data_IF_904696598329
#
_entry.id   IF_904696598329
#
_cell.length_a   1.000
_cell.length_b   1.000
_cell.length_c   1.000
_cell.angle_alpha   90.00
_cell.angle_beta   90.00
_cell.angle_gamma   90.00
#
_symmetry.space_group_name_H-M   'P 1'
#
loop_
_entity.id
_entity.type
_entity.pdbx_description
1 polymer ?
#
# COMPACT_ATOMS: atom_id res chain seq x y z
N UNK A 1 -38.46 -18.37 54.31
CA UNK A 1 -37.69 -17.06 53.86
C UNK A 1 -36.43 -17.55 52.74
N UNK A 2 -36.15 -18.19 51.98
CA UNK A 2 -35.63 -19.08 51.02
C UNK A 2 -35.35 -17.96 50.27
N UNK A 3 -33.86 -17.15 50.04
CA UNK A 3 -33.71 -16.20 49.08
C UNK A 3 -33.30 -17.03 47.83
N UNK A 4 -33.88 -17.28 47.03
CA UNK A 4 -33.56 -18.30 45.27
C UNK A 4 -32.23 -16.92 44.80
N UNK A 5 -31.03 -17.08 44.80
CA UNK A 5 -29.79 -16.52 43.61
C UNK A 5 -30.25 -17.09 42.17
N UNK A 6 -30.96 -16.30 41.15
CA UNK A 6 -30.66 -16.80 40.19
C UNK A 6 -30.07 -16.12 38.82
N UNK A 7 -29.09 -17.18 39.25
CA UNK A 7 -27.56 -16.93 37.92
C UNK A 7 -27.79 -16.35 36.93
N UNK A 8 -28.03 -15.09 36.70
CA UNK A 8 -27.92 -14.85 35.30
C UNK A 8 -26.73 -15.03 34.12
N UNK A 9 -26.52 -15.76 33.51
CA UNK A 9 -26.10 -16.58 32.47
C UNK A 9 -25.49 -15.27 31.58
N UNK A 10 -24.74 -14.34 31.73
CA UNK A 10 -24.61 -13.32 30.82
C UNK A 10 -24.01 -14.29 29.29
N UNK A 11 -24.70 -13.67 28.36
CA UNK A 11 -24.34 -14.54 26.82
C UNK A 11 -23.35 -14.12 26.38
N UNK A 12 -22.53 -15.80 26.28
CA UNK A 12 -21.61 -15.84 25.86
C UNK A 12 -21.16 -14.97 24.59
N UNK A 13 -22.02 -14.31 23.63
CA UNK A 13 -21.53 -13.75 22.73
C UNK A 13 -21.00 -12.07 22.91
N UNK A 14 -21.37 -11.65 24.36
CA UNK A 14 -20.54 -10.28 24.74
C UNK A 14 -18.80 -10.87 24.82
N UNK A 15 -18.53 -12.06 25.71
CA UNK A 15 -17.32 -11.83 25.39
C UNK A 15 -16.57 -12.00 24.46
N UNK A 16 -17.25 -12.72 22.94
CA UNK A 16 -16.47 -12.46 21.90
C UNK A 16 -16.42 -11.35 21.16
N UNK A 17 -17.17 -10.01 21.31
CA UNK A 17 -16.98 -8.72 20.79
C UNK A 17 -16.04 -8.21 21.89
N UNK A 18 -16.07 -8.58 23.30
CA UNK A 18 -14.70 -7.59 23.55
C UNK A 18 -13.22 -8.27 23.40
N UNK A 19 -13.31 -9.62 22.82
CA UNK A 19 -12.03 -10.05 22.61
C UNK A 19 -11.11 -9.20 21.48
N UNK A 20 -12.43 -8.89 20.45
CA UNK A 20 -12.79 -8.65 18.92
C UNK A 20 -11.91 -7.58 19.09
N UNK A 21 -12.54 -6.55 20.24
CA UNK A 21 -12.28 -5.13 20.42
C UNK A 21 -10.74 -5.38 20.96
N UNK A 22 -10.27 -5.49 21.68
CA UNK A 22 -9.08 -6.06 22.62
C UNK A 22 -8.22 -5.98 21.35
N UNK A 23 -8.04 -7.46 20.58
CA UNK A 23 -7.65 -7.35 19.11
C UNK A 23 -6.96 -6.26 18.73
N UNK A 24 -7.86 -5.67 18.07
CA UNK A 24 -8.09 -4.57 17.02
C UNK A 24 -7.42 -3.31 17.79
N UNK A 25 -7.30 -3.22 18.80
CA UNK A 25 -6.75 -2.50 19.49
C UNK A 25 -5.30 -1.89 19.65
N UNK A 26 -4.75 -3.43 19.98
CA UNK A 26 -3.57 -4.36 19.62
C UNK A 26 -3.18 -3.72 18.70
N UNK A 27 -3.49 -4.22 17.29
CA UNK A 27 -2.98 -4.35 16.15
C UNK A 27 -2.71 -3.01 15.42
N UNK A 28 -3.94 -1.89 16.09
CA UNK A 28 -3.80 -0.72 15.72
C UNK A 28 -2.80 -0.10 16.27
N UNK A 29 -2.60 -0.49 17.61
CA UNK A 29 -1.70 0.16 18.51
C UNK A 29 -0.17 0.16 18.20
N UNK A 30 -0.22 -1.59 17.99
CA UNK A 30 1.37 -2.21 17.59
C UNK A 30 1.34 -1.53 15.92
N UNK A 31 0.90 -0.95 14.96
CA UNK A 31 1.02 -0.34 13.99
C UNK A 31 1.62 0.66 13.86
N UNK A 32 0.80 1.31 14.41
CA UNK A 32 1.18 2.99 14.92
C UNK A 32 2.90 3.20 15.47
N UNK A 33 2.64 2.24 17.00
CA UNK A 33 4.05 2.36 17.31
C UNK A 33 5.06 2.11 16.58
N UNK A 34 5.13 1.37 15.26
CA UNK A 34 6.32 0.76 14.44
C UNK A 34 6.16 1.28 13.90
N UNK A 35 5.64 2.52 12.79
CA UNK A 35 5.34 3.65 11.98
C UNK A 35 6.35 4.82 12.70
N UNK A 36 6.09 5.38 13.69
CA UNK A 36 6.37 6.47 15.01
C UNK A 36 8.11 6.03 14.80
N UNK A 37 8.37 4.94 15.17
CA UNK A 37 10.00 4.52 15.73
C UNK A 37 10.76 4.39 14.69
N UNK A 38 10.19 4.41 13.25
CA UNK A 38 11.49 4.50 12.03
C UNK A 38 11.66 5.83 11.67
N UNK A 39 10.88 6.99 12.70
CA UNK A 39 11.24 8.20 12.09
C UNK A 39 12.06 8.71 13.35
N UNK A 40 13.17 8.62 14.20
CA UNK A 40 14.10 8.79 14.92
C UNK A 40 14.93 9.46 13.80
N UNK A 41 15.36 10.20 13.91
CA UNK A 41 16.12 11.46 13.29
C UNK A 41 17.49 11.28 14.26
N UNK A 42 18.54 10.91 13.56
CA UNK A 42 19.80 10.96 14.78
C UNK A 42 19.96 12.32 15.07
N UNK A 43 19.91 12.62 16.48
CA UNK A 43 20.57 13.53 17.29
C UNK A 43 21.48 14.20 17.13
N UNK A 44 21.74 15.32 16.88
CA UNK A 44 23.33 15.81 16.90
C UNK A 44 24.48 15.83 17.55
N UNK A 45 25.20 14.93 17.25
CA UNK A 45 26.63 15.13 18.08
C UNK A 45 27.35 16.97 17.67
N UNK A 46 27.45 17.17 18.80
CA UNK A 46 28.39 18.57 19.06
C UNK A 46 29.41 18.40 18.27
N UNK A 47 30.12 19.28 17.43
CA UNK A 47 31.14 19.06 16.61
C UNK A 47 32.15 20.17 17.66
N UNK A 48 32.94 20.47 17.99
CA UNK A 48 34.19 21.10 18.40
C UNK A 48 34.60 22.33 17.11
N UNK A 49 35.05 23.31 17.39
CA UNK A 49 35.31 24.06 16.25
C UNK A 49 37.00 23.84 15.33
N UNK A 50 37.22 22.79 14.90
CA UNK A 50 38.04 22.73 14.03
C UNK A 50 38.34 23.81 12.87
N UNK A 51 39.50 24.30 12.49
CA UNK A 51 40.10 24.97 12.12
C UNK A 51 40.06 25.31 10.34
N UNK A 52 39.29 26.39 9.74
CA UNK A 52 39.00 26.18 8.33
C UNK A 52 40.15 26.02 7.48
N UNK A 53 39.98 25.20 6.61
CA UNK A 53 40.82 25.06 5.25
C UNK A 53 40.54 26.03 4.35
N UNK A 54 41.62 26.53 3.61
CA UNK A 54 41.26 27.71 2.75
C UNK A 54 40.33 27.03 1.55
N UNK A 55 39.31 27.92 1.08
CA UNK A 55 38.38 27.32 -0.20
C UNK A 55 39.47 27.69 -1.42
N UNK A 56 39.09 26.46 -1.69
CA UNK A 56 39.59 26.20 -3.21
C UNK A 56 38.62 24.79 -3.82
N UNK A 57 37.72 24.84 -4.38
CA UNK A 57 36.70 23.73 -4.94
C UNK A 57 35.34 24.02 -4.57
N UNK A 58 34.69 25.26 -4.90
CA UNK A 58 33.39 25.01 -5.04
C UNK A 58 32.98 23.75 -5.91
N UNK A 59 31.60 22.89 -5.33
CA UNK A 59 31.49 21.64 -6.29
C UNK A 59 30.51 23.05 -7.08
N UNK A 60 30.47 22.36 -8.50
CA UNK A 60 29.51 22.93 -9.15
C UNK A 60 28.38 23.25 -8.67
N UNK A 61 27.79 24.54 -8.84
CA UNK A 61 26.47 25.13 -8.17
C UNK A 61 25.62 24.53 -8.18
N UNK A 62 24.84 23.68 -7.34
CA UNK A 62 23.28 22.78 -7.52
C UNK A 62 22.33 23.67 -8.27
N UNK A 63 22.30 23.33 -9.39
CA UNK A 63 21.01 23.86 -10.14
C UNK A 63 19.82 23.63 -9.26
N UNK A 64 19.48 25.17 -8.60
CA UNK A 64 18.31 25.36 -8.00
C UNK A 64 17.12 24.13 -8.25
N UNK A 65 15.98 23.63 -8.08
CA UNK A 65 15.03 22.85 -8.09
C UNK A 65 14.50 23.40 -8.95
N UNK A 66 14.23 23.03 -10.50
CA UNK A 66 13.35 23.36 -11.41
C UNK A 66 11.93 23.53 -10.94
N UNK A 67 11.83 25.20 -11.22
CA UNK A 67 9.96 25.21 -10.81
C UNK A 67 9.03 24.51 -10.96
N UNK A 68 8.23 24.04 -10.17
CA UNK A 68 7.44 23.42 -10.52
C UNK A 68 6.51 23.62 -11.70
N UNK A 69 6.08 22.89 -12.66
CA UNK A 69 5.38 23.31 -13.82
C UNK A 69 4.46 24.01 -13.33
N UNK A 70 3.31 24.87 -14.00
CA UNK A 70 2.43 25.58 -13.82
C UNK A 70 1.07 24.52 -13.94
N UNK A 71 0.06 24.91 -13.38
CA UNK A 71 -0.91 23.67 -12.91
C UNK A 71 -1.74 23.18 -14.46
N UNK A 72 -1.43 21.62 -14.38
CA UNK A 72 -1.95 21.08 -15.41
C UNK A 72 -2.08 21.78 -16.67
N UNK A 73 -1.30 21.09 -17.90
CA UNK A 73 -1.80 21.12 -19.15
C UNK A 73 -2.07 19.74 -19.51
N UNK A 74 -3.55 19.79 -20.33
CA UNK A 74 -4.06 18.00 -20.87
C UNK A 74 -2.65 17.91 -21.96
N UNK A 75 -1.86 18.50 -22.38
CA UNK A 75 -1.03 17.55 -23.38
C UNK A 75 0.36 17.60 -22.52
N UNK A 76 0.54 17.33 -21.05
CA UNK A 76 1.53 17.71 -20.62
C UNK A 76 1.80 15.94 -20.30
N UNK A 77 2.94 15.54 -19.70
CA UNK A 77 2.70 13.74 -19.58
C UNK A 77 2.33 13.37 -19.03
N UNK A 78 1.86 12.36 -18.93
CA UNK A 78 0.24 11.50 -17.88
C UNK A 78 1.42 11.70 -16.40
N UNK A 79 2.22 11.39 -16.37
CA UNK A 79 2.78 11.20 -15.00
C UNK A 79 3.14 12.79 -13.99
N UNK A 80 2.96 13.59 -15.06
CA UNK A 80 3.02 15.09 -14.67
C UNK A 80 1.92 15.48 -14.56
N UNK A 81 0.82 14.97 -14.90
CA UNK A 81 -0.59 15.10 -14.90
C UNK A 81 -0.98 14.37 -13.20
N UNK A 82 -0.71 13.28 -13.15
CA UNK A 82 -0.64 13.25 -11.71
C UNK A 82 -0.05 13.01 -10.70
N UNK A 83 0.77 13.44 -10.77
CA UNK A 83 1.52 14.46 -9.79
C UNK A 83 1.03 16.02 -9.32
N UNK A 84 0.44 16.64 -10.49
CA UNK A 84 -0.14 17.63 -10.06
C UNK A 84 -1.74 17.48 -9.01
N UNK A 85 -2.22 16.27 -9.59
CA UNK A 85 -3.66 15.75 -9.22
C UNK A 85 -2.76 15.54 -7.35
N UNK A 86 -2.21 14.73 -7.00
CA UNK A 86 -1.63 14.49 -6.36
C UNK A 86 -1.15 15.71 -4.97
N UNK A 87 -0.20 16.40 -5.61
CA UNK A 87 0.01 17.83 -5.11
C UNK A 87 -1.13 18.79 -4.60
N UNK A 88 -2.27 18.33 -5.36
CA UNK A 88 -3.70 19.48 -5.12
C UNK A 88 -4.13 18.46 -4.25
N UNK A 89 -3.54 17.31 -3.51
CA UNK A 89 -4.98 16.59 -2.46
C UNK A 89 -6.00 15.71 -3.04
N UNK A 90 -5.66 15.38 -4.22
CA UNK A 90 -6.98 14.38 -5.01
C UNK A 90 -7.25 13.57 -4.04
N UNK A 91 -8.82 13.37 -3.86
CA UNK A 91 -9.88 12.48 -3.45
C UNK A 91 -9.14 11.05 -4.07
N UNK A 92 -9.34 10.16 -2.40
CA UNK A 92 -9.47 8.71 -3.29
C UNK A 92 -9.96 8.27 -4.22
N UNK A 93 -11.58 8.11 -4.39
CA UNK A 93 -12.25 7.99 -5.22
C UNK A 93 -11.82 8.71 -6.27
N UNK A 94 -11.52 9.97 -6.50
CA UNK A 94 -11.27 10.97 -7.75
C UNK A 94 -10.72 10.24 -8.00
N UNK A 95 -8.83 9.78 -7.29
CA UNK A 95 -8.02 9.02 -8.07
C UNK A 95 -8.46 7.83 -8.57
N UNK A 96 -9.02 6.82 -8.33
CA UNK A 96 -9.34 5.52 -9.05
C UNK A 96 -10.94 6.28 -9.88
N UNK A 97 -11.10 7.23 -10.21
CA UNK A 97 -12.10 7.61 -11.68
C UNK A 97 -11.04 8.14 -12.80
N UNK A 98 -9.61 9.04 -12.12
CA UNK A 98 -8.64 9.50 -12.55
C UNK A 98 -7.93 8.81 -13.64
N UNK A 99 -7.47 7.58 -12.80
CA UNK A 99 -6.47 6.45 -13.05
C UNK A 99 -7.59 5.30 -14.01
N UNK A 100 -8.76 5.25 -14.34
CA UNK A 100 -9.73 4.31 -15.31
C UNK A 100 -9.74 5.46 -16.73
N UNK A 101 -9.49 6.60 -16.60
CA UNK A 101 -10.22 7.74 -17.29
C UNK A 101 -8.70 8.16 -18.26
N UNK A 102 -8.07 7.67 -17.65
CA UNK A 102 -6.48 8.22 -18.13
C UNK A 102 -6.20 7.38 -19.97
N UNK A 103 -5.69 8.27 -20.96
CA UNK A 103 -5.66 8.13 -21.94
C UNK A 103 -4.67 7.22 -22.38
N UNK A 104 -5.01 6.39 -23.32
CA UNK A 104 -3.99 5.26 -24.09
C UNK A 104 -3.04 5.44 -24.47
N UNK A 105 -1.40 6.38 -23.74
CA UNK A 105 -0.55 6.14 -23.68
C UNK A 105 0.30 5.20 -23.16
N UNK A 106 1.72 5.06 -24.18
CA UNK A 106 2.72 4.17 -23.62
C UNK A 106 3.50 4.37 -21.34
N UNK A 107 2.81 5.18 -21.10
CA UNK A 107 2.86 5.76 -19.49
C UNK A 107 1.79 5.29 -18.64
N UNK A 108 0.40 4.80 -19.09
CA UNK A 108 -0.96 4.93 -18.70
C UNK A 108 -0.92 3.89 -17.50
N UNK A 109 -0.23 2.64 -17.74
CA UNK A 109 -0.44 1.90 -16.40
C UNK A 109 1.07 2.49 -15.44
N UNK A 110 1.81 3.21 -15.10
CA UNK A 110 2.49 3.44 -14.27
C UNK A 110 1.79 4.24 -14.04
N UNK A 111 1.04 5.34 -14.48
CA UNK A 111 0.43 6.25 -14.44
C UNK A 111 -1.08 6.26 -13.82
N UNK A 112 -1.61 4.86 -13.72
CA UNK A 112 -2.63 4.45 -13.26
C UNK A 112 -2.45 4.04 -11.95
N UNK A 113 -1.38 3.14 -11.72
CA UNK A 113 -0.46 2.41 -10.68
C UNK A 113 -0.53 3.42 -9.46
N UNK A 114 0.27 4.54 -9.63
CA UNK A 114 0.47 5.28 -8.98
C UNK A 114 -1.28 5.97 -8.10
N UNK A 115 -1.43 6.42 -8.84
CA UNK A 115 -3.63 7.03 -8.06
C UNK A 115 -4.28 5.80 -7.41
N UNK A 116 -3.72 4.43 -8.03
CA UNK A 116 -4.92 3.44 -7.41
C UNK A 116 -3.75 2.76 -6.16
N UNK A 117 -2.40 3.11 -6.15
CA UNK A 117 -2.12 2.93 -4.94
C UNK A 117 -2.15 3.84 -4.02
N UNK A 118 -2.19 5.05 -4.44
CA UNK A 118 -2.32 6.33 -3.20
C UNK A 118 -4.36 6.17 -2.67
N UNK A 119 -5.09 5.54 -3.57
CA UNK A 119 -6.41 5.10 -3.51
C UNK A 119 -6.37 4.06 -2.29
N UNK A 120 -5.85 2.77 -2.42
CA UNK A 120 -5.76 1.56 -2.15
C UNK A 120 -5.06 2.14 -0.49
N UNK A 121 -4.11 2.59 -0.13
CA UNK A 121 -3.44 2.67 1.18
C UNK A 121 -4.40 3.77 1.69
N UNK A 122 -5.11 4.62 0.84
CA UNK A 122 -6.19 5.45 2.15
C UNK A 122 -7.75 4.56 1.58
N UNK A 123 -7.30 3.33 2.16
CA UNK A 123 -8.69 2.26 2.78
C UNK A 123 -9.49 2.29 1.60
N UNK A 124 -9.51 2.64 -0.14
CA UNK A 124 -10.77 2.13 -1.35
C UNK A 124 -9.95 0.83 -1.10
N UNK A 125 -11.01 0.30 -0.79
CA UNK A 125 -11.15 -1.55 -1.82
C UNK A 125 -11.19 -1.95 -2.93
N UNK A 126 -11.81 -0.66 -4.24
CA UNK A 126 -11.60 -0.97 -5.20
C UNK A 126 -10.11 -1.30 -5.89
N UNK A 127 -9.34 -0.02 -5.54
CA UNK A 127 -8.40 0.38 -5.69
C UNK A 127 -7.45 -0.78 -5.17
N UNK A 128 -7.36 -1.08 -4.69
CA UNK A 128 -6.61 -2.72 -3.76
C UNK A 128 -7.10 -3.66 -4.71
N UNK A 129 -7.93 -3.72 -5.09
CA UNK A 129 -8.32 -5.28 -6.21
C UNK A 129 -7.40 -5.07 -7.09
N UNK A 130 -7.41 -3.32 -7.73
CA UNK A 130 -6.68 -3.54 -8.86
C UNK A 130 -5.46 -3.97 -8.70
N UNK A 131 -4.49 -2.60 -8.15
CA UNK A 131 -3.38 -3.11 -7.59
C UNK A 131 -2.77 -3.97 -7.38
N UNK A 132 -3.90 -5.15 -6.68
CA UNK A 132 -3.41 -6.60 -6.28
C UNK A 132 -3.13 -7.05 -7.97
N UNK A 133 -3.72 -7.03 -8.66
CA UNK A 133 -3.46 -7.47 -10.48
C UNK A 133 -2.53 -6.74 -10.69
N UNK A 134 -1.67 -5.09 -10.74
CA UNK A 134 -0.28 -5.24 -10.88
C UNK A 134 0.45 -6.22 -10.67
N UNK A 135 0.74 -6.73 -9.95
CA UNK A 135 1.35 -7.74 -9.23
C UNK A 135 1.08 -9.06 -9.18
N UNK A 136 -0.18 -9.24 -9.42
CA UNK A 136 -0.29 -10.72 -10.01
C UNK A 136 0.57 -11.34 -11.06
N UNK A 137 1.19 -12.62 -11.28
CA UNK A 137 1.43 -12.76 -11.95
C UNK A 137 0.73 -13.68 -12.91
N UNK A 138 -0.35 -14.42 -12.49
CA UNK A 138 -1.87 -14.50 -13.27
C UNK A 138 -2.72 -13.90 -13.85
N UNK A 139 -2.58 -12.30 -13.94
CA UNK A 139 -3.12 -11.44 -14.15
C UNK A 139 -2.47 -11.18 -15.60
N UNK A 140 -2.80 -10.86 -16.52
CA UNK A 140 -2.74 -10.47 -18.18
C UNK A 140 -2.66 -8.56 -18.61
N UNK A 141 -3.06 -7.92 -17.47
CA UNK A 141 -3.46 -6.52 -17.68
C UNK A 141 -2.08 -5.89 -17.79
N UNK A 142 -2.07 -5.12 -18.50
CA UNK A 142 -1.07 -4.03 -18.60
C UNK A 142 -0.47 -3.24 -17.42
N UNK A 143 0.86 -4.25 -16.68
CA UNK A 143 1.59 -3.80 -15.53
C UNK A 143 2.57 -2.45 -15.70
N UNK A 144 2.98 -2.47 -16.85
CA UNK A 144 3.33 -0.86 -16.99
C UNK A 144 5.00 -1.48 -16.73
N UNK A 145 5.99 -0.64 -16.11
CA UNK A 145 7.05 -1.22 -15.46
C UNK A 145 6.87 -1.80 -13.79
N UNK A 146 6.00 -2.07 -13.69
CA UNK A 146 5.41 -3.14 -11.86
C UNK A 146 6.13 -4.58 -12.81
N UNK A 147 6.94 -5.10 -11.10
CA UNK A 147 7.39 -6.45 -11.57
C UNK A 147 6.35 -7.24 -10.63
N UNK A 148 5.99 -8.27 -11.33
CA UNK A 148 5.32 -9.58 -10.53
C UNK A 148 6.18 -9.31 -9.24
N UNK A 149 5.04 -9.56 -8.28
CA UNK A 149 5.54 -9.83 -6.88
C UNK A 149 4.35 -10.77 -6.35
N UNK A 150 4.22 -11.87 -6.05
CA UNK A 150 2.74 -13.13 -5.76
C UNK A 150 2.44 -12.50 -4.53
N UNK A 151 3.34 -12.16 -3.66
CA UNK A 151 3.03 -12.00 -1.76
C UNK A 151 2.82 -10.76 -2.13
N UNK A 152 2.71 -9.47 -2.46
CA UNK A 152 2.23 -7.91 -2.20
C UNK A 152 1.27 -7.91 -3.70
N UNK A 153 0.65 -9.35 -4.18
CA UNK A 153 -0.26 -9.39 -4.90
C UNK A 153 -1.51 -10.03 -3.83
N UNK A 154 -1.18 -10.92 -3.16
CA UNK A 154 -1.72 -11.71 -2.07
C UNK A 154 -2.19 -10.44 -0.39
N UNK A 155 -1.03 -9.87 -0.55
CA UNK A 155 -1.98 -8.78 0.51
C UNK A 155 -2.73 -7.47 -0.19
N UNK A 156 -2.24 -7.08 -1.14
CA UNK A 156 -3.64 -6.62 -1.73
C UNK A 156 -4.81 -7.08 -1.80
N UNK A 157 -5.05 -8.36 -2.49
CA UNK A 157 -6.56 -9.11 -2.79
C UNK A 157 -6.78 -9.34 -1.55
N UNK A 158 -5.55 -9.22 -0.28
CA UNK A 158 -6.94 -9.49 1.38
C UNK A 158 -7.51 -8.10 1.58
N UNK A 159 -6.72 -7.23 1.54
CA UNK A 159 -7.30 -5.76 1.59
C UNK A 159 -8.33 -5.53 1.31
N UNK A 160 -8.53 -5.65 -0.55
CA UNK A 160 -9.49 -5.80 -1.45
C UNK A 160 -10.85 -6.59 -0.47
N UNK A 161 -10.94 -7.83 -0.38
CA UNK A 161 -11.35 -8.70 0.04
C UNK A 161 -12.41 -8.33 1.26
N UNK A 162 -11.31 -7.73 2.22
CA UNK A 162 -11.81 -7.58 3.68
C UNK A 162 -12.66 -6.00 3.75
N UNK A 163 -12.52 -5.31 2.39
CA UNK A 163 -13.41 -4.18 2.07
C UNK A 163 -14.36 -4.63 1.76
N UNK A 164 -14.66 -5.54 0.97
CA UNK A 164 -15.97 -6.19 0.33
C UNK A 164 -15.82 -6.85 -0.84
N UNK A 165 -14.09 -6.85 -1.69
CA UNK A 165 -14.49 -6.57 -3.16
C UNK A 165 -14.65 -8.52 -3.26
N UNK A 166 -15.60 -9.21 -3.27
CA UNK A 166 -15.63 -10.57 -3.44
C UNK A 166 -14.73 -10.89 -4.96
N UNK A 167 -14.58 -10.35 -5.83
CA UNK A 167 -13.52 -10.73 -6.72
C UNK A 167 -12.53 -11.36 -6.56
N UNK A 168 -12.27 -10.48 -5.36
CA UNK A 168 -10.76 -11.31 -4.91
C UNK A 168 -10.64 -12.42 -4.43
N UNK A 169 -11.93 -13.35 -3.94
CA UNK A 169 -11.92 -14.62 -3.79
C UNK A 169 -11.42 -15.51 -5.12
N UNK A 170 -11.33 -15.05 -6.35
CA UNK A 170 -11.40 -15.80 -7.53
C UNK A 170 -9.48 -15.40 -7.76
N UNK A 171 -9.30 -14.74 -7.91
CA UNK A 171 -7.74 -14.21 -7.83
C UNK A 171 -7.25 -14.74 -6.94
N UNK A 172 -7.14 -14.68 -5.43
CA UNK A 172 -6.53 -15.52 -4.73
C UNK A 172 -6.47 -17.08 -5.10
N UNK A 173 -7.92 -17.59 -5.23
CA UNK A 173 -7.83 -19.02 -5.73
C UNK A 173 -6.87 -19.34 -7.25
N UNK A 174 -6.74 -18.31 -7.70
CA UNK A 174 -6.00 -18.34 -8.95
C UNK A 174 -4.44 -18.22 -9.03
N UNK A 175 -4.06 -17.38 -8.20
CA UNK A 175 -2.95 -17.38 -7.85
C UNK A 175 -2.07 -18.08 -6.27
N UNK A 176 -3.15 -18.78 -5.60
CA UNK A 176 -2.88 -19.80 -5.06
C UNK A 176 -2.25 -21.19 -5.97
N UNK A 177 -3.26 -21.57 -6.98
CA UNK A 177 -2.86 -22.31 -7.67
C UNK A 177 -1.45 -22.42 -8.91
N UNK A 178 -1.18 -21.34 -9.04
CA UNK A 178 -0.38 -20.75 -9.77
C UNK A 178 1.10 -21.16 -8.74
N UNK A 179 1.26 -20.18 -7.58
CA UNK A 179 1.88 -20.87 -6.50
C UNK A 179 2.32 -22.44 -6.06
N UNK A 180 1.47 -22.53 -6.14
CA UNK A 180 1.55 -24.58 -6.03
C UNK A 180 2.48 -24.82 -6.90
N UNK A 181 1.69 -24.32 -8.06
CA UNK A 181 2.63 -25.37 -9.26
C UNK A 181 3.71 -24.85 -9.42
N UNK A 182 4.58 -23.42 -9.32
CA UNK A 182 5.58 -22.78 -8.78
C UNK A 182 6.61 -23.40 -7.96
N UNK A 183 5.49 -23.86 -6.77
CA UNK A 183 6.61 -24.35 -5.65
C UNK A 183 6.79 -25.63 -6.21
N UNK A 184 5.95 -26.54 -6.69
CA UNK A 184 6.12 -28.00 -7.29
C UNK A 184 7.53 -27.88 -8.33
N UNK A 185 7.57 -26.67 -8.94
CA UNK A 185 8.95 -26.72 -9.98
C UNK A 185 10.66 -26.08 -9.52
N UNK A 186 9.93 -26.12 -8.02
CA UNK A 186 11.48 -25.99 -6.91
C UNK A 186 11.71 -24.32 -6.45
N UNK A 187 10.72 -23.29 -6.80
CA UNK A 187 10.05 -21.90 -6.91
C UNK A 187 10.71 -21.57 -5.17
N UNK A 188 11.30 -20.96 -4.67
CA UNK A 188 11.72 -20.91 -2.92
C UNK A 188 10.70 -19.75 -2.56
N UNK A 189 10.70 -19.41 -3.33
CA UNK A 189 9.38 -18.06 -3.55
C UNK A 189 8.23 -18.15 -2.95
N UNK A 190 7.67 -18.71 -4.20
CA UNK A 190 6.31 -19.36 -4.01
C UNK A 190 6.03 -20.46 -2.70
N UNK A 191 7.03 -21.01 -2.11
CA UNK A 191 6.98 -22.11 -1.03
C UNK A 191 6.53 -20.82 0.01
N UNK A 192 7.42 -19.89 0.17
CA UNK A 192 7.54 -18.79 1.29
C UNK A 192 6.15 -18.21 1.39
N UNK A 193 5.75 -17.72 0.16
CA UNK A 193 4.18 -17.27 -0.10
C UNK A 193 3.24 -18.22 0.26
N UNK A 194 3.51 -19.62 0.08
CA UNK A 194 2.17 -19.98 0.86
C UNK A 194 1.91 -20.32 1.83
N UNK A 195 3.50 -20.40 2.55
CA UNK A 195 3.66 -21.02 4.01
C UNK A 195 3.11 -19.69 4.89
N UNK A 196 2.80 -18.94 4.05
CA UNK A 196 2.52 -17.60 4.96
C UNK A 196 0.93 -17.28 4.44
N UNK A 197 0.31 -18.43 4.08
CA UNK A 197 -0.93 -17.94 3.55
C UNK A 197 -1.99 -18.68 4.51
N UNK A 198 -2.73 -17.37 4.74
CA UNK A 198 -3.93 -17.75 5.79
C UNK A 198 -5.42 -17.61 5.19
#
# INVERSE_FOLDING_TARGET
>A
MEYNFDSQKTPRRWWILITVAIVITVVVGGYFAWRVSRQAVPTKQTAEPTKLPRMANLPPKEEAPKPLPPPYSPDAPLLEQVRSAMLKGIDPQAAVVLAKSLPQKPERADAAFILLEYAAEAGNSEAALIVARYFDPTATDDSGTIIKDPAAAYEWYQVALSGGQLAAQNHLSDLRQWLQKEAAQGSREAREVLTNWQ
#
